data_IF_278058845588
#
_entry.id   IF_278058845588
#
_cell.length_a   1.000
_cell.length_b   1.000
_cell.length_c   1.000
_cell.angle_alpha   90.00
_cell.angle_beta   90.00
_cell.angle_gamma   90.00
#
_symmetry.space_group_name_H-M   'P 1'
#
loop_
_entity.id
_entity.type
_entity.pdbx_description
1 polymer ?
#
# COMPACT_ATOMS: atom_id res chain seq x y z
N UNK A 1 7.52 14.51 -13.48
CA UNK A 1 6.76 13.46 -12.89
C UNK A 1 6.95 13.33 -11.65
N UNK A 2 6.04 12.81 -11.40
CA UNK A 2 5.55 12.93 -9.25
C UNK A 2 7.02 11.84 -8.85
N UNK A 3 6.98 12.18 -8.06
CA UNK A 3 8.55 11.02 -7.47
C UNK A 3 7.47 10.66 -6.13
N UNK A 4 7.62 9.04 -6.62
CA UNK A 4 7.07 8.11 -5.32
C UNK A 4 8.13 8.71 -3.75
N UNK A 5 7.11 8.24 -2.89
CA UNK A 5 7.28 8.51 -1.68
C UNK A 5 7.95 7.21 -0.71
N UNK A 6 9.87 6.51 -0.44
CA UNK A 6 9.80 5.46 -0.56
C UNK A 6 9.62 5.13 0.51
N UNK A 7 9.79 4.01 1.20
CA UNK A 7 9.40 3.11 2.28
C UNK A 7 10.27 4.08 3.54
N UNK A 8 11.71 4.38 3.16
CA UNK A 8 12.59 4.79 4.42
C UNK A 8 12.29 6.34 4.73
N UNK A 9 11.42 6.97 4.17
CA UNK A 9 10.79 8.38 3.85
C UNK A 9 9.33 8.66 4.68
N UNK A 10 8.73 7.39 4.93
CA UNK A 10 8.05 7.27 5.54
C UNK A 10 7.48 8.05 6.92
N UNK A 11 8.64 8.06 7.71
CA UNK A 11 8.21 8.50 9.43
C UNK A 11 8.28 10.20 8.70
N UNK A 12 8.81 10.65 7.72
CA UNK A 12 8.35 11.84 7.60
C UNK A 12 7.59 12.00 7.54
N UNK A 13 6.51 11.82 6.56
CA UNK A 13 5.61 12.10 6.91
C UNK A 13 4.00 11.25 7.60
N UNK A 14 4.41 11.08 9.03
CA UNK A 14 3.69 10.15 9.71
C UNK A 14 2.15 11.56 10.22
N UNK A 15 0.74 10.44 10.04
CA UNK A 15 0.12 10.88 9.99
C UNK A 15 -0.68 12.00 9.11
N UNK A 16 0.48 11.87 7.81
CA UNK A 16 -0.14 12.15 6.47
C UNK A 16 -0.40 11.60 5.45
N UNK A 17 -1.38 12.32 4.61
CA UNK A 17 -1.86 11.01 3.51
C UNK A 17 -1.09 11.18 1.93
N UNK A 18 -0.41 10.54 2.06
CA UNK A 18 0.83 10.40 0.73
C UNK A 18 -0.15 9.34 -0.38
N UNK A 19 0.64 8.95 -1.81
CA UNK A 19 0.15 8.38 -2.49
C UNK A 19 1.63 8.31 -2.95
N UNK A 20 1.98 6.83 -3.30
CA UNK A 20 2.92 6.00 -3.51
C UNK A 20 2.85 4.55 -4.42
N UNK A 21 4.13 4.44 -4.78
CA UNK A 21 3.87 2.95 -6.12
C UNK A 21 4.57 1.66 -4.81
N UNK A 22 3.81 0.52 -4.65
CA UNK A 22 4.84 -0.21 -4.35
C UNK A 22 4.99 -1.51 -4.80
N UNK A 23 5.89 -2.79 -4.81
CA UNK A 23 5.03 -4.27 -4.61
C UNK A 23 4.32 -4.90 -3.79
N UNK A 24 3.36 -5.26 -4.32
CA UNK A 24 2.74 -6.14 -2.94
C UNK A 24 3.65 -7.78 -2.84
N UNK A 25 3.96 -7.80 -1.72
CA UNK A 25 4.66 -9.05 -1.46
C UNK A 25 4.02 -10.45 -0.47
N UNK A 26 3.03 -9.69 -0.07
CA UNK A 26 1.92 -10.39 0.92
C UNK A 26 0.54 -10.16 0.66
N UNK A 27 -0.23 -10.86 0.56
CA UNK A 27 -1.78 -9.64 0.53
C UNK A 27 -2.29 -11.03 1.27
N UNK A 28 -3.28 -10.53 2.36
CA UNK A 28 -4.44 -11.81 3.13
C UNK A 28 -5.72 -11.26 3.54
N UNK A 29 -6.54 -11.89 2.99
CA UNK A 29 -7.72 -11.12 3.22
C UNK A 29 -8.35 -11.92 4.88
N UNK A 30 -8.34 -10.51 5.58
CA UNK A 30 -8.79 -11.35 7.19
C UNK A 30 -10.01 -10.41 7.59
N UNK A 31 -10.44 -11.63 8.51
CA UNK A 31 -11.83 -11.79 8.97
C UNK A 31 -11.71 -11.18 10.84
N UNK A 32 -12.56 -9.92 11.05
CA UNK A 32 -12.18 -9.77 12.31
C UNK A 32 -13.57 -9.40 12.56
N UNK A 33 -14.02 -8.11 13.48
CA UNK A 33 -15.21 -7.61 13.29
C UNK A 33 -15.72 -6.95 12.04
N UNK A 34 -14.97 -6.19 11.06
CA UNK A 34 -14.56 -6.13 10.00
C UNK A 34 -13.70 -7.00 9.07
N UNK A 35 -14.54 -7.15 7.88
CA UNK A 35 -13.43 -7.36 6.85
C UNK A 35 -12.52 -6.74 6.13
N UNK A 36 -11.17 -7.24 6.41
CA UNK A 36 -10.09 -6.00 6.01
C UNK A 36 -8.91 -6.80 4.94
N UNK A 37 -8.19 -6.08 4.24
CA UNK A 37 -6.85 -6.82 3.74
C UNK A 37 -5.80 -6.38 4.50
N UNK A 38 -4.88 -7.32 4.66
CA UNK A 38 -3.51 -6.68 5.30
C UNK A 38 -2.19 -7.26 3.98
N UNK A 39 -1.40 -6.20 4.12
CA UNK A 39 -0.35 -5.97 2.91
C UNK A 39 0.68 -6.40 3.51
N UNK A 40 1.94 -6.89 3.19
CA UNK A 40 3.05 -6.07 3.18
C UNK A 40 3.41 -5.78 1.60
N UNK A 41 3.84 -4.24 1.71
CA UNK A 41 4.24 -3.79 0.54
C UNK A 41 5.85 -3.55 0.20
N UNK A 42 6.93 -3.06 -0.44
CA UNK A 42 7.91 -3.21 -0.66
C UNK A 42 8.07 -2.25 -1.45
N UNK A 43 9.30 -1.45 -1.62
CA UNK A 43 9.90 -1.11 -3.03
C UNK A 43 11.89 -1.54 -2.44
N UNK A 44 12.36 -0.49 -3.35
CA UNK A 44 14.03 -0.84 -3.20
C UNK A 44 14.25 -0.43 -1.62
N UNK A 45 13.80 0.40 -1.19
CA UNK A 45 14.17 1.09 0.33
C UNK A 45 13.80 0.04 1.95
N UNK A 46 13.12 -0.24 1.18
CA UNK A 46 11.94 -1.68 2.22
C UNK A 46 10.90 -1.98 2.37
N UNK A 47 10.79 -2.43 3.71
CA UNK A 47 9.14 -3.00 3.46
C UNK A 47 7.97 -2.34 4.41
N UNK A 48 6.72 -2.59 4.15
CA UNK A 48 5.77 -1.77 5.27
C UNK A 48 4.62 -2.66 5.37
N UNK A 49 3.81 -2.87 6.24
CA UNK A 49 2.55 -3.26 6.60
C UNK A 49 1.75 -2.13 6.12
N UNK A 50 0.45 -2.22 5.25
CA UNK A 50 -0.37 -1.76 4.95
C UNK A 50 -1.99 -2.48 5.29
N UNK A 51 -2.88 -1.60 5.38
CA UNK A 51 -4.66 -2.00 5.64
C UNK A 51 -5.51 -1.52 4.79
N UNK A 52 -6.14 -2.54 4.12
CA UNK A 52 -7.09 -1.47 3.63
C UNK A 52 -8.39 -1.89 4.26
N UNK A 53 -9.22 -1.47 5.09
CA UNK A 53 -10.28 -1.17 5.95
C UNK A 53 -12.04 -1.18 5.07
N UNK A 54 -11.55 -0.49 4.13
CA UNK A 54 -13.02 -0.57 3.58
C UNK A 54 -12.93 -1.06 2.32
N UNK A 55 -14.42 -1.46 1.84
CA UNK A 55 -14.94 -2.78 0.40
C UNK A 55 -13.82 -3.68 0.45
N UNK A 56 -12.97 -4.31 1.24
CA UNK A 56 -12.06 -5.29 1.16
C UNK A 56 -12.11 -6.23 -0.20
N UNK A 57 -12.98 -6.82 0.31
CA UNK A 57 -13.50 -7.71 -0.76
C UNK A 57 -13.52 -7.55 -2.07
N UNK A 58 -14.18 -6.40 -2.24
CA UNK A 58 -14.15 -6.02 -3.73
C UNK A 58 -12.66 -5.64 -4.35
N UNK A 59 -12.02 -5.06 -3.24
CA UNK A 59 -10.46 -4.16 -4.01
C UNK A 59 -9.85 -5.73 -4.15
N UNK A 60 -10.06 -6.56 -2.68
CA UNK A 60 -8.81 -7.37 -2.75
C UNK A 60 -8.77 -8.52 -4.39
N UNK A 61 -10.01 -7.84 -5.01
CA UNK A 61 -10.61 -8.60 -6.46
C UNK A 61 -9.49 -8.18 -7.52
N UNK A 62 -9.26 -6.98 -7.34
CA UNK A 62 -9.00 -6.12 -8.40
C UNK A 62 -7.00 -6.14 -8.41
N UNK A 63 -6.53 -7.19 -7.62
CA UNK A 63 -4.84 -7.00 -7.71
C UNK A 63 -4.21 -8.12 -6.79
N UNK A 64 -3.19 -8.88 -6.87
CA UNK A 64 -2.43 -9.89 -6.53
C UNK A 64 -1.32 -9.84 -5.90
N UNK A 65 -0.83 -10.86 -5.52
CA UNK A 65 1.07 -11.02 -5.09
C UNK A 65 1.55 -10.51 -6.18
N UNK A 66 2.57 -9.68 -6.07
CA UNK A 66 3.19 -9.47 -7.32
C UNK A 66 3.04 -8.65 -7.91
N UNK A 67 2.23 -8.00 -7.88
CA UNK A 67 1.39 -6.80 -8.89
C UNK A 67 2.24 -5.72 -8.02
N UNK A 68 2.34 -4.29 -8.86
CA UNK A 68 2.84 -3.16 -8.07
C UNK A 68 1.42 -2.63 -8.00
N UNK A 69 1.17 -1.65 -7.22
CA UNK A 69 0.13 -1.04 -7.08
C UNK A 69 0.06 0.34 -6.41
N UNK A 70 -0.38 0.98 -6.89
CA UNK A 70 -0.67 2.76 -6.36
C UNK A 70 -1.47 2.85 -5.30
N UNK A 71 -1.10 3.81 -4.04
CA UNK A 71 -2.21 3.69 -3.34
C UNK A 71 -2.34 5.23 -2.86
N UNK A 72 -3.31 4.96 -2.46
CA UNK A 72 -3.35 6.87 -1.37
C UNK A 72 -3.85 6.16 -0.11
N UNK A 73 -3.02 6.84 0.85
CA UNK A 73 -2.90 6.60 2.44
C UNK A 73 -2.60 7.18 3.50
N UNK A 74 -2.92 7.05 4.57
CA UNK A 74 -2.21 7.71 5.75
C UNK A 74 -1.05 6.98 6.38
N UNK A 75 0.00 7.53 6.85
CA UNK A 75 0.76 6.89 7.36
C UNK A 75 0.54 6.92 9.10
N UNK A 76 0.83 5.72 9.71
CA UNK A 76 0.58 5.45 11.04
C UNK A 76 1.24 5.36 11.66
N UNK A 77 1.08 5.28 13.45
CA UNK A 77 2.50 4.16 14.24
C UNK A 77 1.33 3.71 14.99
N UNK A 78 1.91 2.46 14.65
CA UNK A 78 1.11 1.66 16.03
C UNK A 78 1.84 0.54 16.27
N UNK A 79 1.69 0.74 18.02
CA UNK A 79 3.21 0.01 18.66
C UNK A 79 4.31 -0.14 18.24
N UNK A 80 5.02 1.72 17.84
CA UNK A 80 6.10 2.15 17.42
C UNK A 80 6.41 1.50 16.11
N UNK A 81 5.61 1.00 15.48
CA UNK A 81 5.60 0.67 14.02
C UNK A 81 4.35 1.52 13.14
N UNK A 82 5.68 1.66 11.85
CA UNK A 82 4.92 2.29 10.66
C UNK A 82 3.80 1.31 10.32
N UNK A 83 2.71 1.79 9.61
CA UNK A 83 1.35 1.21 8.82
C UNK A 83 1.00 2.19 8.13
N UNK A 84 0.32 1.72 6.98
CA UNK A 84 -0.32 2.50 6.33
C UNK A 84 -1.64 2.10 6.32
N UNK A 85 -2.70 3.06 6.18
CA UNK A 85 -4.39 3.23 6.45
C UNK A 85 -4.51 3.06 4.82
N UNK A 86 -4.61 2.30 4.37
CA UNK A 86 -5.07 2.40 2.45
C UNK A 86 -6.23 2.81 2.33
N UNK A 87 -6.73 4.14 1.56
CA UNK A 87 -7.49 4.67 1.30
C UNK A 87 -8.18 4.63 -0.04
N UNK A 88 -7.19 4.49 -0.90
CA UNK A 88 -7.72 3.93 -2.36
C UNK A 88 -6.68 3.16 -2.37
N UNK A 89 -6.68 2.46 -4.02
CA UNK A 89 -5.60 1.48 -4.36
C UNK A 89 -5.96 1.06 -5.63
N UNK A 90 -4.99 0.76 -6.47
CA UNK A 90 -5.01 0.60 -8.21
C UNK A 90 -3.85 -0.17 -8.51
N UNK A 91 -4.25 -1.33 -8.96
CA UNK A 91 -2.85 -1.61 -9.71
C UNK A 91 -2.42 -1.30 -11.29
N UNK A 92 -1.11 -0.99 -11.50
CA UNK A 92 -0.68 -0.85 -12.39
C UNK A 92 -0.13 -1.55 -13.16
N UNK A 93 -0.66 -1.54 -14.40
CA UNK A 93 -0.27 -2.67 -15.23
C UNK A 93 1.38 -2.61 -16.28
N UNK A 94 1.75 -3.25 -16.96
CA UNK A 94 3.25 -3.14 -17.14
C UNK A 94 3.55 -2.13 -17.68
N UNK A 95 2.21 -1.31 -18.59
CA UNK A 95 2.39 -0.73 -19.93
C UNK A 95 2.46 0.52 -19.12
N UNK A 96 1.48 1.04 -17.70
CA UNK A 96 1.57 2.34 -17.42
C UNK A 96 2.73 2.16 -16.45
N UNK A 97 3.67 1.06 -15.44
CA UNK A 97 4.15 1.11 -15.03
C UNK A 97 6.38 1.29 -15.72
N UNK A 98 5.85 1.00 -16.93
CA UNK A 98 6.92 0.98 -17.86
C UNK A 98 6.93 2.83 -18.29
N UNK A 99 6.68 3.28 -18.19
CA UNK A 99 5.86 4.76 -19.27
C UNK A 99 6.38 5.79 -17.99
N UNK A 100 6.11 5.17 -16.41
CA UNK A 100 6.54 6.18 -15.41
C UNK A 100 8.14 6.10 -15.40
N UNK A 101 8.96 5.20 -15.81
CA UNK A 101 10.29 4.81 -15.58
C UNK A 101 10.93 5.93 -16.60
#
# INVERSE_FOLDING_TARGET
MSKNIYVKELSKHLNQEIIADFLVLQKELREGKVQYIRLKLADNSGTITANVWNNAQSISEKFKEGDVIRIKGEVRSYKKQLQLSVKKLKALDEVEFDLVD
#
